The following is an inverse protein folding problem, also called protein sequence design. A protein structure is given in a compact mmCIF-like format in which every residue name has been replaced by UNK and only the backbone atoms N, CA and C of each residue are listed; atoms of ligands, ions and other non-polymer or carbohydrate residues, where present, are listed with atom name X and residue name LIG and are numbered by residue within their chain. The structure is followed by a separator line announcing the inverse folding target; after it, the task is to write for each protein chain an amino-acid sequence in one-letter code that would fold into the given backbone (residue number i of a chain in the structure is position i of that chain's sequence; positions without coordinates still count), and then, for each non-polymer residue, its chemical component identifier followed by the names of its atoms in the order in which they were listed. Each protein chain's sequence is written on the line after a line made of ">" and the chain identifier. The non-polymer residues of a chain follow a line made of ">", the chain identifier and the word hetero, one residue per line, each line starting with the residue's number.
data_IF_853912372586
#
_entry.id   IF_853912372586
#
_cell.length_a   1.000
_cell.length_b   1.000
_cell.length_c   1.000
_cell.angle_alpha   90.00
_cell.angle_beta   90.00
_cell.angle_gamma   90.00
#
_symmetry.space_group_name_H-M   'P 1'
#
loop_
_entity.id
_entity.type
_entity.pdbx_description
1 polymer ?
#
# COMPACT_ATOMS: atom_id res chain seq x y z
N UNK A 1 -8.89 5.69 15.51
CA UNK A 1 -8.72 5.15 14.16
C UNK A 1 -7.17 5.88 13.56
N UNK A 2 -6.39 5.63 13.13
CA UNK A 2 -5.24 6.32 12.31
C UNK A 2 -6.48 7.28 11.15
N UNK A 3 -6.75 8.26 11.36
CA UNK A 3 -7.51 8.62 10.65
C UNK A 3 -7.36 8.19 8.22
N UNK A 4 -8.61 8.39 7.95
CA UNK A 4 -8.64 8.11 6.24
C UNK A 4 -7.15 9.44 5.71
N UNK A 5 -7.17 10.87 6.47
CA UNK A 5 -6.43 11.57 6.26
C UNK A 5 -4.81 11.39 6.66
N UNK A 6 -4.33 10.42 7.52
CA UNK A 6 -3.04 9.81 7.55
C UNK A 6 -2.69 8.79 6.50
N UNK A 7 -3.86 8.21 6.09
CA UNK A 7 -3.70 6.98 4.96
C UNK A 7 -3.22 7.95 3.62
N UNK A 8 -3.98 8.76 3.66
CA UNK A 8 -3.84 9.56 2.16
C UNK A 8 -2.73 10.45 2.02
N UNK A 9 -1.96 10.84 3.35
CA UNK A 9 -1.10 11.36 3.73
C UNK A 9 0.56 10.53 3.29
N UNK A 10 0.56 9.20 3.77
CA UNK A 10 0.76 8.26 3.90
C UNK A 10 1.62 7.40 2.55
N UNK A 11 0.21 7.27 1.58
CA UNK A 11 0.04 6.70 0.42
C UNK A 11 -0.02 7.80 -1.04
N UNK A 12 -0.07 8.94 -0.73
CA UNK A 12 -0.21 9.71 -1.79
C UNK A 12 1.34 9.92 -2.55
N UNK A 13 1.90 9.78 -1.67
CA UNK A 13 4.14 10.02 -1.98
C UNK A 13 4.10 8.93 -3.48
N UNK A 14 3.33 7.91 -3.43
CA UNK A 14 3.33 6.66 -4.32
C UNK A 14 2.70 7.15 -6.01
N UNK A 15 1.69 7.93 -5.64
CA UNK A 15 1.47 8.65 -6.86
C UNK A 15 2.36 9.67 -7.40
N UNK A 16 3.40 10.18 -7.04
CA UNK A 16 4.67 11.00 -7.78
C UNK A 16 5.71 10.17 -8.19
N UNK A 17 5.71 8.57 -7.83
CA UNK A 17 6.17 7.57 -8.96
C UNK A 17 5.82 7.67 -10.42
N UNK A 18 6.04 7.75 -11.18
CA UNK A 18 5.36 7.94 -12.95
C UNK A 18 5.97 6.84 -12.84
N UNK A 19 5.40 5.41 -12.68
CA UNK A 19 6.17 4.60 -13.81
C UNK A 19 4.55 3.22 -14.12
N UNK A 20 5.04 2.27 -15.05
CA UNK A 20 3.85 1.66 -14.65
C UNK A 20 4.20 0.28 -14.34
N UNK A 21 4.69 0.46 -13.50
CA UNK A 21 5.28 -1.25 -12.48
C UNK A 21 4.57 -1.24 -11.76
N UNK A 22 3.83 -2.54 -11.02
CA UNK A 22 2.53 -2.68 -9.68
C UNK A 22 3.38 -2.21 -8.57
N UNK A 23 3.04 -1.10 -7.67
CA UNK A 23 3.44 -0.77 -6.75
C UNK A 23 2.94 -1.93 -5.79
N UNK A 24 3.71 -2.18 -4.88
CA UNK A 24 3.35 -2.66 -3.58
C UNK A 24 3.71 -1.78 -1.78
N UNK A 25 2.97 -1.87 -1.15
CA UNK A 25 3.14 -1.88 0.32
C UNK A 25 2.55 -2.71 1.00
N UNK A 26 4.12 -3.21 1.64
CA UNK A 26 3.68 -4.69 2.70
C UNK A 26 3.47 -4.23 4.12
N UNK A 27 1.85 -4.49 4.87
CA UNK A 27 2.33 -3.74 6.15
C UNK A 27 1.64 -5.53 6.88
N UNK A 28 1.52 -5.79 8.18
CA UNK A 28 0.73 -6.66 9.13
C UNK A 28 -0.58 -6.40 9.35
N UNK A 29 -1.35 -5.73 8.29
CA UNK A 29 -2.82 -5.52 8.37
C UNK A 29 -2.92 -6.25 7.67
N UNK A 30 -5.02 -6.61 7.88
CA UNK A 30 -4.93 -7.95 7.25
C UNK A 30 -6.19 -7.01 6.49
N UNK A 31 -6.54 -5.94 6.64
CA UNK A 31 -7.60 -5.60 6.08
C UNK A 31 -6.87 -4.75 4.44
N UNK A 32 -7.87 -5.10 3.34
CA UNK A 32 -7.04 -4.78 2.14
C UNK A 32 -7.60 -3.22 1.64
N UNK A 33 -6.52 -2.46 1.20
CA UNK A 33 -6.82 -0.95 1.55
C UNK A 33 -6.00 -0.39 0.00
N UNK A 34 -5.94 -1.35 -0.90
CA UNK A 34 -5.27 -1.14 -2.56
C UNK A 34 -6.17 -0.22 -3.08
N UNK A 35 -5.58 0.61 -3.99
CA UNK A 35 -5.97 1.49 -4.66
C UNK A 35 -5.52 2.26 -5.42
N UNK A 36 -5.53 2.53 -6.18
CA UNK A 36 -5.10 3.41 -7.39
C UNK A 36 -3.86 2.88 -8.29
N UNK A 37 -3.64 0.94 -8.18
CA UNK A 37 -2.60 0.33 -8.58
C UNK A 37 -1.51 0.39 -7.64
N UNK A 38 -1.79 0.82 -6.25
CA UNK A 38 -0.90 0.48 -4.94
C UNK A 38 -1.50 -0.73 -4.50
N UNK A 39 -0.60 -2.32 -4.23
CA UNK A 39 -1.45 -3.20 -4.04
C UNK A 39 -0.95 -3.47 -2.61
N UNK A 40 -2.01 -3.67 -1.58
CA UNK A 40 -1.83 -4.28 0.25
C UNK A 40 -1.42 -5.85 -0.28
N UNK A 41 0.35 -5.88 0.09
CA UNK A 41 0.37 -7.04 0.23
C UNK A 41 0.66 -7.41 1.77
N UNK A 42 -0.06 -8.38 2.56
CA UNK A 42 0.15 -8.95 3.71
C UNK A 42 1.74 -9.57 4.06
N UNK A 43 2.59 -8.54 5.02
CA UNK A 43 3.87 -9.32 4.94
C UNK A 43 4.57 -10.58 5.43
N UNK A 44 3.75 -10.88 5.93
CA UNK A 44 4.10 -12.60 6.17
C UNK A 44 3.88 -13.91 5.07
N UNK A 45 2.73 -12.86 4.03
CA UNK A 45 2.64 -13.97 2.75
C UNK A 45 3.97 -13.38 2.01
N UNK A 46 4.51 -11.98 1.85
CA UNK A 46 5.35 -11.50 0.77
C UNK A 46 6.27 -12.08 1.50
N UNK A 47 6.61 -12.59 3.00
CA UNK A 47 8.06 -13.26 3.20
C UNK A 47 7.81 -14.76 3.34
N UNK A 48 7.00 -15.31 2.64
CA UNK A 48 6.60 -17.19 2.24
C UNK A 48 7.05 -17.07 0.93
N UNK A 49 6.83 -15.78 -0.19
CA UNK A 49 6.90 -16.42 -1.70
C UNK A 49 8.92 -16.60 -1.95
#
# INVERSE_FOLDING_TARGET
>A
MAGEETRSREFGVYRLVKDNYPKYVLLMDTMNFSQEGIIHKYLPDFLKE
#
